data_IF_422466820862
#
_entry.id   IF_422466820862
#
_cell.length_a   1.000
_cell.length_b   1.000
_cell.length_c   1.000
_cell.angle_alpha   90.00
_cell.angle_beta   90.00
_cell.angle_gamma   90.00
#
_symmetry.space_group_name_H-M   'P 1'
#
loop_
_entity.id
_entity.type
_entity.pdbx_description
1 polymer ?
#
# COMPACT_ATOMS: atom_id res chain seq x y z
N UNK A 1 22.63 -8.67 -5.51
CA UNK A 1 21.86 -7.29 -5.38
C UNK A 1 20.55 -7.92 -4.53
N UNK A 2 21.13 -8.16 -2.84
CA UNK A 2 19.63 -8.34 -1.96
C UNK A 2 18.70 -7.48 -1.90
N UNK A 3 17.22 -8.09 -2.28
CA UNK A 3 16.05 -7.07 -1.98
C UNK A 3 15.06 -7.77 -0.68
N UNK A 4 14.55 -6.74 0.08
CA UNK A 4 13.61 -7.23 0.91
C UNK A 4 11.97 -6.54 0.46
N UNK A 5 11.08 -7.58 1.14
CA UNK A 5 9.44 -7.05 0.98
C UNK A 5 8.73 -6.24 1.59
N UNK A 6 8.20 -5.72 0.95
CA UNK A 6 7.45 -4.67 1.75
C UNK A 6 6.00 -5.21 1.58
N UNK A 7 4.75 -4.99 2.59
CA UNK A 7 3.35 -4.86 2.32
C UNK A 7 2.58 -3.86 2.67
N UNK A 8 1.80 -3.29 1.39
CA UNK A 8 1.04 -2.37 1.91
C UNK A 8 -0.49 -2.42 1.11
N UNK A 9 -1.22 -1.91 2.18
CA UNK A 9 -2.83 -1.26 1.45
C UNK A 9 -3.31 0.05 1.41
N UNK A 10 -3.41 0.70 0.82
CA UNK A 10 -3.55 2.27 0.31
C UNK A 10 -4.64 2.59 -0.43
N UNK A 11 -6.26 1.89 -0.54
CA UNK A 11 -7.31 1.83 -1.80
C UNK A 11 -6.75 0.67 -2.45
N UNK A 12 -7.63 1.27 -3.85
CA UNK A 12 -7.32 0.37 -4.91
C UNK A 12 -6.15 0.31 -5.57
N UNK A 13 -5.67 -1.21 -5.80
CA UNK A 13 -4.51 -1.08 -5.98
C UNK A 13 -3.77 -1.20 -7.63
N UNK A 14 -4.56 -0.85 -8.32
CA UNK A 14 -4.13 -0.69 -9.51
C UNK A 14 -3.67 1.17 -9.64
N UNK A 15 -4.12 1.81 -8.96
CA UNK A 15 -3.08 3.23 -8.26
C UNK A 15 -1.88 3.28 -7.79
N UNK A 16 -2.59 2.21 -7.07
CA UNK A 16 -0.97 1.73 -5.69
C UNK A 16 0.04 1.55 -6.70
N UNK A 17 -0.03 0.25 -7.33
CA UNK A 17 0.74 -0.03 -8.15
C UNK A 17 1.48 0.62 -9.20
N UNK A 18 0.73 1.30 -9.83
CA UNK A 18 0.82 2.33 -10.95
C UNK A 18 2.00 3.13 -10.30
N UNK A 19 1.92 3.64 -9.46
CA UNK A 19 2.58 4.92 -8.82
C UNK A 19 3.52 4.35 -8.01
N UNK A 20 4.15 3.24 -7.09
CA UNK A 20 4.39 2.39 -6.56
C UNK A 20 5.70 1.99 -7.55
N UNK A 21 5.54 1.43 -8.93
CA UNK A 21 6.35 0.15 -9.42
C UNK A 21 7.09 1.53 -10.50
N UNK A 22 7.37 2.85 -9.91
CA UNK A 22 7.82 4.09 -11.17
C UNK A 22 9.08 4.12 -9.88
N UNK A 23 8.80 3.99 -8.90
CA UNK A 23 9.69 4.24 -7.77
C UNK A 23 11.59 3.91 -8.25
N UNK A 24 12.56 4.50 -8.31
CA UNK A 24 13.80 4.23 -8.10
C UNK A 24 14.20 2.96 -7.10
N UNK A 25 15.07 1.51 -7.22
CA UNK A 25 15.10 0.95 -6.07
C UNK A 25 14.16 -0.37 -6.33
N UNK A 26 12.67 -0.46 -6.82
CA UNK A 26 11.78 -0.97 -6.90
C UNK A 26 12.26 -1.99 -7.85
N UNK A 27 12.16 -3.46 -7.42
CA UNK A 27 12.93 -4.43 -8.35
C UNK A 27 11.36 -4.95 -8.80
N UNK A 28 10.52 -5.35 -8.15
CA UNK A 28 8.97 -5.77 -8.84
C UNK A 28 7.91 -5.43 -7.75
N UNK A 29 6.65 -5.53 -8.16
CA UNK A 29 5.19 -5.29 -7.51
C UNK A 29 4.41 -6.35 -7.72
N UNK A 30 3.45 -6.85 -7.07
CA UNK A 30 2.22 -7.59 -7.51
C UNK A 30 1.13 -7.12 -6.52
N UNK A 31 -0.33 -7.10 -6.93
CA UNK A 31 -1.03 -6.70 -6.25
C UNK A 31 -2.19 -8.08 -5.63
N UNK A 32 -2.85 -7.70 -4.63
CA UNK A 32 -3.56 -8.84 -4.06
C UNK A 32 -4.24 -8.77 -2.81
N UNK A 33 -4.70 -9.24 -1.89
CA UNK A 33 -5.52 -9.36 -0.96
C UNK A 33 -4.55 -9.92 0.04
N UNK A 34 -4.46 -9.39 1.57
CA UNK A 34 -4.50 -9.48 2.57
C UNK A 34 -4.67 -8.76 3.65
N UNK A 35 -4.14 -9.07 4.84
CA UNK A 35 -4.93 -8.29 6.14
C UNK A 35 -6.09 -8.98 6.96
N UNK A 36 -7.07 -9.95 5.55
CA UNK A 36 -8.12 -10.66 6.40
C UNK A 36 -8.15 -12.02 6.54
N UNK A 37 -9.37 -12.79 6.34
CA UNK A 37 -9.80 -13.87 6.97
C UNK A 37 -9.69 -14.62 5.85
N UNK A 38 -10.13 -14.95 4.68
CA UNK A 38 -10.60 -16.06 3.14
C UNK A 38 -9.51 -16.63 3.20
N UNK A 39 -8.78 -17.65 2.80
CA UNK A 39 -7.89 -18.33 2.06
C UNK A 39 -8.30 -18.43 0.59
N UNK A 40 -7.52 -18.06 0.02
CA UNK A 40 -8.08 -18.35 -1.82
C UNK A 40 -8.57 -17.28 -2.18
N UNK A 41 -8.24 -15.98 -1.44
CA UNK A 41 -8.89 -14.89 -1.73
C UNK A 41 -8.98 -14.85 -3.42
N UNK A 42 -10.35 -14.01 -3.74
CA UNK A 42 -10.39 -13.29 -5.20
C UNK A 42 -10.59 -12.03 -5.00
N UNK A 43 -11.14 -11.16 -6.09
CA UNK A 43 -11.88 -10.49 -6.51
C UNK A 43 -13.11 -10.01 -6.10
N UNK A 44 -13.79 -10.97 -6.24
CA UNK A 44 -15.08 -11.51 -5.88
C UNK A 44 -15.43 -11.92 -4.86
N UNK A 45 -14.58 -12.78 -3.63
CA UNK A 45 -14.64 -13.27 -2.21
C UNK A 45 -13.41 -12.85 -2.16
N UNK A 46 -13.02 -11.64 -1.42
CA UNK A 46 -11.82 -11.68 -0.45
C UNK A 46 -11.92 -11.71 1.11
N UNK A 47 -13.78 -11.44 1.40
CA UNK A 47 -14.51 -11.48 3.02
C UNK A 47 -13.65 -10.02 3.23
N UNK A 48 -12.42 -10.52 5.04
CA UNK A 48 -12.19 -9.18 5.09
C UNK A 48 -10.70 -8.55 4.67
N UNK A 49 -10.06 -9.40 3.62
CA UNK A 49 -8.76 -8.51 3.38
C UNK A 49 -9.32 -7.35 2.55
N UNK A 50 -7.87 -6.21 2.78
CA UNK A 50 -7.45 -5.25 1.55
C UNK A 50 -7.26 -5.52 0.84
N UNK A 51 -7.40 -5.04 -0.62
CA UNK A 51 -6.54 -4.40 -1.47
C UNK A 51 -5.61 -4.08 -1.33
N UNK A 52 -4.08 -5.06 -1.56
CA UNK A 52 -2.60 -4.99 -0.97
C UNK A 52 -1.81 -4.78 -2.29
N UNK A 53 -0.61 -4.46 -1.89
CA UNK A 53 0.61 -4.65 -2.83
C UNK A 53 2.20 -4.81 -2.04
N UNK A 54 2.53 -5.92 -2.85
CA UNK A 54 3.72 -6.33 -2.21
C UNK A 54 4.85 -6.07 -3.21
N UNK A 55 5.40 -5.46 -2.63
CA UNK A 55 6.34 -4.54 -3.42
C UNK A 55 7.86 -5.46 -2.63
N UNK A 56 8.74 -6.17 -4.00
CA UNK A 56 10.40 -6.24 -3.32
C UNK A 56 11.39 -5.13 -4.20
N UNK A 57 12.31 -4.23 -3.15
CA UNK A 57 12.97 -3.36 -3.26
C UNK A 57 14.71 -4.03 -3.27
N UNK A 58 15.34 -2.72 -3.36
CA UNK A 58 16.43 -2.72 -3.10
C UNK A 58 17.31 -2.14 -1.85
N UNK A 59 17.13 -1.84 -0.65
CA UNK A 59 17.27 -1.49 0.14
C UNK A 59 18.84 -0.62 0.24
N UNK A 60 19.57 -1.36 -0.96
CA UNK A 60 20.75 0.03 -1.28
C UNK A 60 20.58 0.93 -2.11
N UNK A 61 19.38 1.12 -3.04
CA UNK A 61 18.72 2.21 -4.04
C UNK A 61 17.66 2.53 -3.17
N UNK A 62 16.78 2.24 -2.62
CA UNK A 62 15.36 3.05 -1.61
C UNK A 62 15.20 2.53 -0.52
N UNK A 63 15.17 2.54 0.59
CA UNK A 63 14.83 2.38 2.00
C UNK A 63 13.48 1.95 2.28
N UNK A 64 13.31 1.56 3.38
CA UNK A 64 11.70 1.41 3.69
C UNK A 64 11.56 2.26 4.14
N UNK A 65 11.71 3.37 4.93
CA UNK A 65 11.43 4.42 4.99
C UNK A 65 10.88 5.75 4.21
N UNK A 66 11.58 5.67 2.62
CA UNK A 66 11.17 6.06 1.81
C UNK A 66 10.09 5.51 0.80
N UNK A 67 9.97 4.18 1.08
CA UNK A 67 8.81 4.03 -0.09
C UNK A 67 7.33 3.96 1.56
N UNK A 68 7.46 4.30 2.59
CA UNK A 68 6.50 4.40 3.39
C UNK A 68 6.15 6.06 3.32
N UNK A 69 6.90 7.51 3.24
CA UNK A 69 6.61 8.71 3.13
C UNK A 69 6.06 8.63 1.71
N UNK A 70 6.51 8.14 0.27
CA UNK A 70 6.01 8.20 -0.75
C UNK A 70 3.96 7.45 -0.81
N UNK A 71 4.06 6.56 0.22
CA UNK A 71 2.98 5.67 0.39
C UNK A 71 1.74 6.08 1.26
N UNK A 72 2.17 7.43 1.93
CA UNK A 72 1.46 8.23 2.79
C UNK A 72 1.25 9.81 2.20
N UNK A 73 2.04 9.87 1.15
CA UNK A 73 1.84 10.63 -0.09
C UNK A 73 0.88 10.89 -1.25
N UNK A 74 0.49 9.31 -2.02
CA UNK A 74 -0.39 9.05 -2.62
C UNK A 74 -1.42 8.77 -2.40
N UNK A 75 -1.38 8.63 -0.79
CA UNK A 75 -3.17 8.29 -0.64
C UNK A 75 -3.14 8.86 0.79
N UNK A 76 -4.65 9.08 1.14
CA UNK A 76 -5.57 9.90 2.28
C UNK A 76 -5.21 9.10 3.29
N UNK A 77 -4.21 8.81 4.38
CA UNK A 77 -4.24 7.91 5.18
C UNK A 77 -5.12 7.69 6.59
N UNK A 78 -6.18 9.40 6.31
CA UNK A 78 -7.11 9.44 7.47
C UNK A 78 -8.61 9.31 6.83
N UNK A 79 -8.74 8.49 6.13
CA UNK A 79 -9.81 7.82 6.14
C UNK A 79 -10.25 6.60 6.48
N UNK A 80 -11.24 6.04 7.44
CA UNK A 80 -11.34 4.74 7.93
C UNK A 80 -12.34 3.92 7.03
N UNK A 81 -11.40 3.12 6.60
CA UNK A 81 -12.33 1.89 5.39
C UNK A 81 -12.94 2.46 4.45
N UNK A 82 -12.07 3.31 3.89
CA UNK A 82 -12.50 4.09 2.48
C UNK A 82 -11.02 4.63 1.82
N UNK A 83 -10.96 5.38 0.77
CA UNK A 83 -10.07 5.94 0.27
C UNK A 83 -10.83 6.49 -1.26
N UNK A 84 -10.50 8.00 -1.26
CA UNK A 84 -11.64 8.83 -2.08
C UNK A 84 -13.07 8.24 -2.22
N UNK A 85 -13.09 7.88 -3.47
CA UNK A 85 -14.39 7.75 -3.57
C UNK A 85 -14.96 6.15 -3.17
N UNK A 86 -13.66 5.10 -3.29
CA UNK A 86 -14.17 3.47 -3.17
C UNK A 86 -14.00 3.34 -1.63
N UNK A 87 -15.20 2.95 -1.06
CA UNK A 87 -15.89 2.74 0.17
C UNK A 87 -15.88 1.05 0.62
N UNK A 88 -15.18 1.15 1.61
CA UNK A 88 -15.33 -0.22 2.19
C UNK A 88 -14.02 -1.22 2.68
N UNK A 89 -13.98 -2.13 3.45
CA UNK A 89 -12.89 -2.44 4.38
C UNK A 89 -11.59 -2.64 2.85
N UNK A 90 -11.88 -3.28 1.97
CA UNK A 90 -11.24 -3.61 0.41
C UNK A 90 -10.13 -2.31 0.17
N UNK A 91 -10.64 -1.02 0.88
CA UNK A 91 -9.63 -0.19 0.62
C UNK A 91 -9.35 0.63 1.81
N UNK A 92 -8.93 0.18 2.82
CA UNK A 92 -8.27 0.55 3.71
C UNK A 92 -6.96 0.68 3.84
N UNK A 93 -6.30 1.43 4.77
CA UNK A 93 -4.99 1.83 5.13
C UNK A 93 -4.63 1.07 5.67
N UNK A 94 -3.22 0.41 5.40
CA UNK A 94 -2.40 -0.82 6.24
C UNK A 94 -1.11 -0.83 5.90
N UNK A 95 -0.08 -1.20 6.73
CA UNK A 95 1.27 -1.64 6.69
C UNK A 95 1.19 -2.79 7.59
N UNK A 96 1.57 -3.87 6.49
CA UNK A 96 2.09 -5.22 6.80
C UNK A 96 3.45 -5.77 6.75
N UNK A 97 4.01 -5.65 8.86
CA UNK A 97 5.38 -5.45 8.57
C UNK A 97 5.86 -7.13 8.60
N UNK A 98 6.69 -7.27 8.08
CA UNK A 98 7.48 -8.44 7.83
C UNK A 98 8.47 -8.51 9.14
N UNK A 99 9.18 -7.70 9.75
CA UNK A 99 9.91 -7.95 10.86
C UNK A 99 9.45 -6.29 11.81
N UNK A 100 10.19 -6.98 13.04
CA UNK A 100 10.09 -5.67 13.80
C UNK A 100 10.69 -4.25 13.36
N UNK A 101 11.64 -4.19 12.79
CA UNK A 101 12.66 -3.10 11.83
C UNK A 101 11.64 -2.23 11.47
N UNK A 102 10.47 -3.29 10.43
CA UNK A 102 9.52 -2.13 9.83
C UNK A 102 8.51 -1.60 10.59
N UNK A 103 7.59 -2.32 11.12
CA UNK A 103 7.12 -1.86 12.48
C UNK A 103 7.30 -0.77 12.88
N UNK A 104 8.87 -0.82 13.26
CA UNK A 104 9.04 0.94 14.38
C UNK A 104 9.22 1.50 13.62
N UNK A 105 9.59 1.55 12.19
CA UNK A 105 9.87 2.37 11.11
C UNK A 105 8.65 3.14 10.53
N UNK A 106 7.44 2.00 10.80
CA UNK A 106 6.37 2.51 10.00
C UNK A 106 5.34 3.25 11.59
N UNK A 107 5.85 2.92 12.99
CA UNK A 107 5.41 4.02 14.05
C UNK A 107 5.91 4.85 13.61
N UNK A 108 7.38 5.43 13.35
CA UNK A 108 8.17 6.76 13.67
C UNK A 108 7.76 7.84 12.28
N UNK A 109 7.20 6.89 11.53
CA UNK A 109 6.72 7.72 9.76
C UNK A 109 5.50 7.83 10.49
N UNK A 110 4.26 7.51 11.15
CA UNK A 110 2.79 7.72 11.08
C UNK A 110 3.33 8.93 12.33
N UNK A 111 4.14 9.19 13.11
CA UNK A 111 4.17 10.01 14.11
C UNK A 111 5.03 11.30 13.41
N UNK A 112 5.58 11.32 12.23
CA UNK A 112 5.79 11.68 11.38
C UNK A 112 4.93 12.82 10.61
N UNK A 113 4.36 11.84 9.80
CA UNK A 113 3.11 12.12 8.89
C UNK A 113 2.09 13.26 9.70
N UNK A 114 1.65 12.50 11.18
CA UNK A 114 1.14 13.72 11.88
C UNK A 114 1.47 15.02 12.42
N UNK A 115 2.73 14.92 13.01
CA UNK A 115 3.38 16.01 13.21
C UNK A 115 3.41 16.97 11.99
N UNK A 116 3.28 16.44 10.65
CA UNK A 116 3.68 17.43 9.47
C UNK A 116 2.53 18.05 9.27
N UNK A 117 1.41 17.76 9.39
CA UNK A 117 -0.18 18.69 9.31
C UNK A 117 -0.37 18.34 7.64
N UNK A 118 0.04 17.83 6.89
CA UNK A 118 -0.01 17.45 5.45
C UNK A 118 -1.48 16.69 5.54
N UNK A 119 -2.07 16.05 6.40
CA UNK A 119 -3.61 15.70 6.44
C UNK A 119 -3.83 15.91 7.54
N UNK A 120 -5.38 16.12 6.89
CA UNK A 120 -6.70 16.92 8.07
C UNK A 120 -6.55 16.37 9.51
N UNK A 121 -6.92 14.85 9.33
CA UNK A 121 -7.21 13.99 10.24
C UNK A 121 -6.45 13.16 10.71
N UNK A 122 -6.49 12.74 12.16
CA UNK A 122 -5.43 11.90 12.52
C UNK A 122 -5.39 10.49 11.51
N UNK A 123 -4.69 10.09 11.51
CA UNK A 123 -3.44 8.52 10.66
C UNK A 123 -4.50 7.57 11.12
N UNK A 124 -5.11 6.76 10.64
CA UNK A 124 -5.96 5.89 10.81
C UNK A 124 -5.47 4.22 10.33
N UNK A 125 -4.07 4.50 9.36
CA UNK A 125 -3.38 3.36 8.92
C UNK A 125 -3.46 2.29 9.94
N UNK A 126 -4.21 0.71 10.02
CA UNK A 126 -3.24 -0.19 10.65
C UNK A 126 -1.98 -0.43 10.51
N UNK A 127 -1.42 -1.30 11.60
CA UNK A 127 0.14 -1.84 11.88
C UNK A 127 -0.40 -3.21 11.78
N UNK A 128 -0.04 -4.08 11.30
CA UNK A 128 -0.30 -6.02 11.75
C UNK A 128 1.26 -6.01 11.25
N UNK A 129 1.54 -7.77 11.87
CA UNK A 129 2.55 -8.51 11.08
C UNK A 129 1.48 -9.14 9.87
N UNK A 130 2.45 -9.05 8.73
CA UNK A 130 2.75 -9.44 7.84
C UNK A 130 2.06 -10.76 7.94
N UNK A 131 0.68 -11.36 7.41
CA UNK A 131 0.10 -12.64 6.91
C UNK A 131 -0.09 -13.31 5.29
N UNK A 132 -1.04 -13.89 5.63
CA UNK A 132 -1.02 -14.84 3.87
C UNK A 132 -1.01 -13.49 2.68
N UNK A 133 -0.69 -13.66 1.60
CA UNK A 133 -0.51 -12.60 0.81
C UNK A 133 -1.17 -13.37 -0.21
N UNK A 134 -2.80 -12.80 -1.08
CA UNK A 134 -3.04 -14.17 -1.83
C UNK A 134 -3.06 -13.03 -2.78
N UNK A 135 -2.09 -13.53 -4.38
CA UNK A 135 -1.62 -12.42 -5.56
C UNK A 135 -3.27 -12.59 -5.96
N UNK A 136 -3.72 -10.99 -6.57
CA UNK A 136 -4.62 -11.32 -7.07
C UNK A 136 -4.71 -11.41 -8.99
N UNK A 137 -5.88 -12.00 -9.25
CA UNK A 137 -5.60 -12.45 -10.66
C UNK A 137 -5.12 -11.60 -11.93
N UNK A 138 -4.85 -12.33 -12.73
CA UNK A 138 -3.53 -11.38 -13.75
C UNK A 138 -4.35 -10.69 -14.66
N UNK A 139 -5.72 -10.15 -14.74
CA UNK A 139 -6.13 -9.36 -15.23
C UNK A 139 -5.95 -7.66 -14.10
N UNK A 140 -5.78 -7.86 -13.11
CA UNK A 140 -5.44 -6.69 -12.02
C UNK A 140 -3.96 -6.12 -11.88
N UNK A 141 -3.17 -7.48 -12.32
CA UNK A 141 -2.14 -7.15 -11.99
C UNK A 141 -1.52 -5.81 -13.39
N UNK A 142 -0.57 -4.65 -12.99
CA UNK A 142 -0.19 -3.90 -13.52
C UNK A 142 -1.23 -3.30 -14.95
N UNK A 143 -2.62 -3.50 -14.07
CA UNK A 143 -4.16 -2.89 -15.34
C UNK A 143 -3.79 -1.32 -15.54
N UNK A 144 -3.05 -0.38 -14.81
CA UNK A 144 -2.32 1.01 -15.58
C UNK A 144 -1.52 0.97 -16.51
N UNK A 145 -0.56 -0.20 -16.64
CA UNK A 145 0.08 -0.38 -17.82
C UNK A 145 -0.56 -0.74 -19.02
N UNK A 146 -1.28 -1.58 -18.51
CA UNK A 146 -1.83 -1.72 -19.86
C UNK A 146 -3.37 -1.03 -20.24
N UNK A 147 -3.88 -0.28 -19.10
CA UNK A 147 -4.80 0.97 -19.38
C UNK A 147 -4.81 1.84 -18.77
N UNK A 148 -3.52 2.89 -19.51
CA UNK A 148 -3.53 3.61 -18.96
C UNK A 148 -4.52 4.83 -18.36
N UNK A 149 -5.22 4.98 -19.19
CA UNK A 149 -6.59 6.11 -18.86
C UNK A 149 -7.78 5.38 -18.17
N UNK A 150 -7.40 4.12 -17.48
CA UNK A 150 -8.17 3.24 -16.63
C UNK A 150 -8.62 4.09 -15.10
N UNK A 151 -9.11 3.83 -14.23
CA UNK A 151 -9.63 4.51 -12.94
C UNK A 151 -8.89 4.50 -12.12
N UNK A 152 -8.27 5.64 -11.71
CA UNK A 152 -7.49 5.70 -10.66
C UNK A 152 -8.04 7.15 -9.26
N UNK A 153 -7.65 7.18 -7.75
CA UNK A 153 -7.74 8.16 -7.30
C UNK A 153 -6.90 8.29 -6.67
N UNK A 154 -5.37 7.69 -6.98
CA UNK A 154 -4.06 8.24 -6.20
C UNK A 154 -3.49 9.37 -7.36
N UNK A 155 -2.58 9.96 -6.68
CA UNK A 155 -2.13 11.02 -7.36
C UNK A 155 -0.83 11.37 -6.14
N UNK A 156 0.10 11.55 -6.77
CA UNK A 156 1.55 12.38 -5.24
C UNK A 156 1.05 13.49 -5.08
N UNK A 157 0.60 13.51 -3.77
CA UNK A 157 0.63 14.99 -3.49
C UNK A 157 1.71 16.08 -3.01
N UNK A 158 1.50 17.23 -3.11
CA UNK A 158 3.13 17.86 -2.89
C UNK A 158 3.40 18.35 -1.24
N UNK A 159 4.32 19.00 -0.74
CA UNK A 159 4.21 19.54 0.30
C UNK A 159 4.26 18.54 1.43
N UNK A 160 5.10 17.00 0.78
CA UNK A 160 5.26 15.96 1.84
C UNK A 160 6.99 15.48 1.56
#
# INVERSE_FOLDING_TARGET
MNSERAVLAGGCFWGMQDLIRKLPGVESTRVGYTGGDVPNATYRNHGTHAEGIEINFYPSQISFRDILEFFFQIHDPSTLNRQGNDLGLSYRSGIYCVDEAQKAEAIRTIADVEASGIWPSKVVTEIKPVGDFWEAEPEHQDYLLRYPTGYTCHFIRPNW
#
